data_IF_897710987172
#
_entry.id   IF_897710987172
#
_cell.length_a   1.000
_cell.length_b   1.000
_cell.length_c   1.000
_cell.angle_alpha   90.00
_cell.angle_beta   90.00
_cell.angle_gamma   90.00
#
_symmetry.space_group_name_H-M   'P 1'
#
loop_
_entity.id
_entity.type
_entity.pdbx_description
1 polymer ?
#
# COMPACT_ATOMS: atom_id res chain seq x y z
N UNK A 1 34.57 -38.13 9.91
CA UNK A 1 34.62 -38.68 8.98
C UNK A 1 33.71 -37.73 7.76
N UNK A 2 34.83 -37.26 7.06
CA UNK A 2 34.65 -36.69 5.62
C UNK A 2 33.19 -37.30 5.28
N UNK A 3 32.04 -36.80 4.74
CA UNK A 3 31.41 -37.37 3.40
C UNK A 3 30.88 -36.51 2.89
N UNK A 4 31.64 -37.22 1.13
CA UNK A 4 32.06 -36.44 0.29
C UNK A 4 30.37 -36.23 -0.50
N UNK A 5 30.52 -34.91 -1.12
CA UNK A 5 29.22 -34.54 -2.28
C UNK A 5 29.86 -35.77 -3.22
N UNK A 6 28.14 -36.35 -3.49
CA UNK A 6 28.81 -37.40 -4.87
C UNK A 6 27.54 -37.14 -5.59
N UNK A 7 27.36 -36.27 -6.58
CA UNK A 7 26.52 -36.39 -8.39
C UNK A 7 25.23 -35.98 -8.26
N UNK A 8 25.24 -35.25 -9.15
CA UNK A 8 23.63 -34.58 -9.57
C UNK A 8 23.31 -35.36 -10.52
N UNK A 9 21.70 -35.92 -10.42
CA UNK A 9 21.33 -36.83 -11.30
C UNK A 9 20.26 -35.48 -11.31
N UNK A 10 20.04 -34.92 -12.78
CA UNK A 10 19.02 -34.46 -14.00
C UNK A 10 18.30 -35.38 -14.02
N UNK A 11 16.69 -34.69 -13.40
CA UNK A 11 15.00 -35.25 -14.03
C UNK A 11 14.54 -33.48 -14.11
N UNK A 12 14.10 -33.88 -15.32
CA UNK A 12 13.06 -32.61 -15.74
C UNK A 12 11.80 -32.05 -14.92
N UNK A 13 12.14 -30.97 -13.87
CA UNK A 13 11.26 -29.98 -13.55
C UNK A 13 10.28 -29.33 -14.12
N UNK A 14 9.33 -29.61 -14.44
CA UNK A 14 8.48 -28.70 -15.25
C UNK A 14 8.33 -27.31 -14.31
N UNK A 15 8.47 -25.80 -14.83
CA UNK A 15 9.29 -25.25 -14.12
C UNK A 15 7.73 -24.32 -13.38
N UNK A 16 7.26 -24.53 -12.52
CA UNK A 16 6.13 -23.52 -12.09
C UNK A 16 7.39 -22.77 -11.18
N UNK A 17 7.34 -21.19 -11.54
CA UNK A 17 7.43 -20.37 -10.65
C UNK A 17 6.70 -20.26 -9.18
N UNK A 18 8.07 -20.69 -7.69
CA UNK A 18 7.73 -20.68 -6.61
C UNK A 18 8.99 -19.93 -5.84
N UNK A 19 8.91 -18.75 -6.02
CA UNK A 19 9.17 -17.76 -5.25
C UNK A 19 9.06 -17.91 -4.01
N UNK A 20 9.37 -18.14 -2.89
CA UNK A 20 8.81 -18.26 -1.18
C UNK A 20 9.17 -19.70 -0.74
N UNK A 21 10.35 -20.37 -0.94
CA UNK A 21 10.41 -21.61 -0.19
C UNK A 21 11.48 -21.32 0.55
N UNK A 22 11.92 -21.60 2.00
CA UNK A 22 12.76 -21.16 2.70
C UNK A 22 13.41 -22.86 3.10
N UNK A 23 14.43 -22.95 3.17
CA UNK A 23 15.38 -24.12 3.92
C UNK A 23 14.70 -24.99 4.61
N UNK A 24 14.67 -26.13 4.67
CA UNK A 24 14.50 -26.96 5.65
C UNK A 24 15.49 -27.96 6.79
N UNK A 25 15.54 -27.95 7.53
CA UNK A 25 16.23 -29.06 8.23
C UNK A 25 15.33 -30.29 9.22
N UNK A 26 14.60 -30.98 8.81
CA UNK A 26 14.90 -32.15 9.98
C UNK A 26 14.55 -33.57 9.09
N UNK A 27 15.02 -34.54 8.99
CA UNK A 27 14.89 -36.11 8.64
C UNK A 27 14.57 -36.59 9.53
N UNK A 28 13.43 -37.15 9.76
CA UNK A 28 12.90 -38.49 10.44
C UNK A 28 12.84 -39.84 9.87
N UNK A 29 13.40 -40.89 10.24
CA UNK A 29 13.19 -41.70 9.55
C UNK A 29 12.52 -42.81 9.96
N UNK A 30 11.43 -43.46 9.61
CA UNK A 30 10.34 -44.10 10.33
C UNK A 30 10.70 -45.58 9.73
N UNK A 31 10.81 -46.20 10.40
CA UNK A 31 11.05 -47.87 10.32
C UNK A 31 9.59 -48.04 9.52
N UNK A 32 9.77 -49.08 8.75
CA UNK A 32 8.69 -50.26 8.08
C UNK A 32 9.24 -51.39 8.01
N UNK A 33 8.59 -52.53 8.40
CA UNK A 33 9.34 -54.33 7.97
C UNK A 33 8.52 -54.59 7.25
N UNK A 34 8.69 -54.92 5.75
CA UNK A 34 8.09 -55.99 5.13
C UNK A 34 8.49 -57.03 5.29
N UNK A 35 7.59 -58.30 5.94
CA UNK A 35 8.40 -59.46 5.78
C UNK A 35 7.77 -60.16 4.29
N UNK A 36 8.69 -60.57 3.66
CA UNK A 36 8.20 -61.59 3.08
C UNK A 36 9.78 -62.83 2.77
N UNK A 37 10.15 -63.99 2.60
CA UNK A 37 11.05 -64.61 3.23
C UNK A 37 12.07 -64.40 1.55
N UNK A 38 13.40 -64.19 2.20
CA UNK A 38 14.23 -64.57 1.77
C UNK A 38 15.28 -63.20 0.83
N UNK A 39 16.67 -62.88 1.08
CA UNK A 39 17.71 -62.10 0.78
C UNK A 39 17.36 -60.56 -0.27
N UNK A 40 18.13 -59.72 0.46
CA UNK A 40 18.31 -58.75 0.45
C UNK A 40 17.50 -57.99 1.59
N UNK A 41 17.44 -57.16 2.58
CA UNK A 41 16.97 -55.67 3.08
C UNK A 41 17.28 -54.22 2.27
N UNK A 42 15.76 -53.76 1.53
CA UNK A 42 15.83 -52.64 1.48
C UNK A 42 15.62 -51.46 2.11
N UNK A 43 16.16 -51.03 2.27
CA UNK A 43 15.51 -49.91 3.13
C UNK A 43 15.17 -48.10 2.64
N UNK A 44 14.04 -48.38 2.23
CA UNK A 44 13.52 -46.96 1.32
C UNK A 44 13.20 -46.05 2.63
N UNK A 45 13.82 -44.77 2.65
CA UNK A 45 13.36 -43.74 3.18
C UNK A 45 12.87 -42.58 2.28
N UNK A 46 11.59 -42.25 2.99
CA UNK A 46 10.65 -41.60 2.67
C UNK A 46 10.58 -40.68 3.12
N UNK A 47 11.43 -39.65 2.44
CA UNK A 47 11.58 -38.06 2.47
C UNK A 47 10.33 -37.37 2.54
N UNK A 48 9.82 -37.31 3.64
CA UNK A 48 8.21 -36.09 4.14
C UNK A 48 8.66 -34.77 4.25
N UNK A 49 9.34 -34.23 3.08
CA UNK A 49 8.76 -32.69 3.36
C UNK A 49 7.68 -31.69 3.65
N UNK A 50 7.90 -31.93 4.76
CA UNK A 50 7.15 -30.85 5.79
C UNK A 50 6.84 -29.31 5.61
N UNK A 51 6.39 -28.65 4.27
CA UNK A 51 6.19 -27.07 3.77
C UNK A 51 5.61 -26.57 4.81
N UNK A 52 6.21 -26.12 5.72
CA UNK A 52 5.65 -25.38 6.70
C UNK A 52 5.46 -24.18 6.17
N UNK A 53 3.72 -23.58 6.31
CA UNK A 53 3.02 -22.68 5.47
C UNK A 53 3.53 -21.46 6.60
N UNK A 54 4.74 -20.91 6.36
CA UNK A 54 4.86 -19.73 7.38
C UNK A 54 4.23 -18.34 6.78
N UNK A 55 2.87 -18.80 7.34
CA UNK A 55 1.59 -17.30 7.09
C UNK A 55 2.22 -16.42 7.32
N UNK A 56 3.03 -15.15 6.49
CA UNK A 56 3.64 -13.89 6.47
C UNK A 56 2.08 -13.14 7.09
N UNK A 57 2.21 -12.89 7.79
CA UNK A 57 1.55 -12.34 8.88
C UNK A 57 1.36 -11.02 8.25
N UNK A 58 0.52 -10.35 7.48
CA UNK A 58 0.70 -9.04 6.82
C UNK A 58 0.81 -7.77 7.93
N UNK A 59 1.81 -6.99 7.39
CA UNK A 59 1.54 -6.16 8.62
C UNK A 59 0.73 -4.80 8.55
N UNK A 60 -0.65 -4.92 9.01
CA UNK A 60 -1.51 -4.19 9.45
C UNK A 60 -1.12 -2.78 9.92
N UNK A 61 0.26 -2.00 10.14
CA UNK A 61 0.69 -1.22 11.09
C UNK A 61 0.18 -0.02 10.27
N UNK A 62 -0.30 0.82 10.79
CA UNK A 62 -0.63 2.19 9.90
C UNK A 62 0.49 3.38 9.71
N UNK A 63 0.78 3.88 8.72
CA UNK A 63 1.55 4.74 8.27
C UNK A 63 1.71 6.03 9.03
N UNK A 64 0.39 6.54 9.72
CA UNK A 64 -0.22 7.26 10.86
C UNK A 64 -1.22 7.32 11.36
N UNK A 65 -1.14 7.96 12.37
CA UNK A 65 -2.36 7.17 13.44
C UNK A 65 -3.48 7.97 13.04
N UNK A 66 -4.33 6.76 13.14
CA UNK A 66 -5.91 6.62 12.19
C UNK A 66 -7.27 7.03 12.88
N UNK A 67 -6.78 7.58 13.98
CA UNK A 67 -7.72 8.85 15.03
C UNK A 67 -7.42 10.36 14.22
N UNK A 68 -6.29 10.40 13.48
CA UNK A 68 -6.44 11.90 12.74
C UNK A 68 -7.60 12.17 11.59
N UNK A 69 -7.77 11.08 11.25
CA UNK A 69 -8.87 10.98 9.86
C UNK A 69 -10.60 10.93 10.64
N UNK A 70 -10.42 10.12 11.98
CA UNK A 70 -11.76 10.05 13.13
C UNK A 70 -12.34 11.61 13.43
N UNK A 71 -10.85 12.17 14.20
CA UNK A 71 -11.11 13.57 14.87
C UNK A 71 -11.08 14.81 13.67
N UNK A 72 -11.52 14.96 12.85
CA UNK A 72 -11.79 15.44 11.79
C UNK A 72 -12.68 16.68 11.74
N UNK A 73 -13.01 18.02 12.21
CA UNK A 73 -13.54 18.35 12.45
C UNK A 73 -14.71 18.84 11.05
N UNK A 74 -15.52 17.25 10.54
CA UNK A 74 -16.17 17.27 9.49
C UNK A 74 -17.08 18.30 9.14
N UNK A 75 -18.07 18.78 10.27
CA UNK A 75 -18.73 20.12 9.96
C UNK A 75 -18.36 21.09 9.20
N UNK A 76 -17.22 21.75 9.30
CA UNK A 76 -15.98 22.57 8.51
C UNK A 76 -16.14 22.33 7.11
N UNK A 77 -16.68 20.99 6.30
CA UNK A 77 -16.23 20.54 5.51
C UNK A 77 -17.77 21.47 4.79
N UNK A 78 -17.06 22.47 2.99
CA UNK A 78 -18.05 22.80 2.30
C UNK A 78 -18.66 22.48 1.09
N UNK A 79 -17.89 21.08 1.17
CA UNK A 79 -18.63 20.30 -0.14
C UNK A 79 -19.35 19.43 0.11
N UNK A 80 -20.79 19.74 -0.97
CA UNK A 80 -22.01 18.62 -1.07
C UNK A 80 -21.84 17.29 -1.22
N UNK A 81 -21.97 15.87 -0.22
CA UNK A 81 -22.34 15.04 -0.38
C UNK A 81 -23.36 14.28 -0.83
N UNK A 82 -23.91 13.29 -1.85
CA UNK A 82 -25.05 12.67 -2.30
C UNK A 82 -24.91 11.58 -2.55
N UNK A 83 -25.35 10.38 -2.00
CA UNK A 83 -25.83 10.38 -0.71
C UNK A 83 -24.43 11.07 0.13
N UNK A 84 -25.11 11.15 1.82
CA UNK A 84 -23.75 11.90 2.47
C UNK A 84 -22.61 10.79 2.52
N UNK A 85 -21.18 11.36 2.82
CA UNK A 85 -20.24 10.53 2.95
C UNK A 85 -19.43 11.58 3.59
N UNK A 86 -18.13 10.79 4.81
CA UNK A 86 -17.50 11.36 5.94
C UNK A 86 -16.42 10.14 5.88
N UNK A 87 -15.38 10.49 6.78
CA UNK A 87 -14.36 9.67 6.43
C UNK A 87 -14.57 8.26 7.42
N UNK A 88 -15.61 8.73 8.49
CA UNK A 88 -16.12 7.51 9.18
C UNK A 88 -17.40 6.19 8.76
N UNK A 89 -17.79 7.43 7.35
CA UNK A 89 -18.54 6.51 6.25
C UNK A 89 -18.31 6.89 4.86
N UNK A 90 -17.45 6.31 4.48
CA UNK A 90 -17.17 6.47 3.15
C UNK A 90 -17.91 5.98 2.23
N UNK A 91 -19.00 4.89 2.08
CA UNK A 91 -19.56 4.56 1.38
C UNK A 91 -20.13 2.80 2.16
N UNK A 92 -21.32 2.38 1.91
CA UNK A 92 -21.28 0.73 2.01
C UNK A 92 -20.22 0.01 1.24
N UNK A 93 -19.48 -1.00 2.19
CA UNK A 93 -18.52 -2.15 1.71
C UNK A 93 -17.07 -0.81 1.99
N UNK A 94 -16.83 0.04 2.11
CA UNK A 94 -15.78 0.91 2.25
C UNK A 94 -15.15 1.19 2.91
N UNK A 95 -14.08 1.33 3.68
CA UNK A 95 -12.90 2.01 4.68
C UNK A 95 -12.23 3.20 3.85
N UNK A 96 -12.50 3.98 4.63
CA UNK A 96 -11.31 4.90 4.75
C UNK A 96 -10.00 4.94 5.98
N UNK A 97 -8.86 4.57 5.44
CA UNK A 97 -8.00 4.68 6.24
C UNK A 97 -6.38 4.78 5.91
N UNK A 98 -5.40 4.91 7.29
CA UNK A 98 -4.12 5.21 6.42
C UNK A 98 -3.26 3.83 5.16
N UNK A 99 -2.53 4.08 4.80
CA UNK A 99 -1.81 3.13 4.01
C UNK A 99 -1.07 2.35 5.11
N UNK A 100 -0.94 0.78 5.13
CA UNK A 100 -0.43 -0.02 5.89
C UNK A 100 0.67 -0.64 4.69
N UNK A 101 1.45 -1.77 5.00
CA UNK A 101 2.30 -2.42 4.55
C UNK A 101 2.03 -3.55 3.59
N UNK A 102 0.82 -4.32 4.20
CA UNK A 102 -0.71 -5.41 3.91
C UNK A 102 -1.25 -4.67 2.13
N UNK A 103 -0.66 -3.49 1.92
CA UNK A 103 -1.74 -2.90 0.79
C UNK A 103 -0.90 -3.26 -0.38
N UNK A 104 0.64 -2.91 -0.22
CA UNK A 104 0.96 -3.58 -1.22
C UNK A 104 0.20 -4.97 -1.69
N UNK A 105 -0.10 -5.94 -1.24
CA UNK A 105 -0.67 -7.11 -1.92
C UNK A 105 -2.48 -6.74 -2.45
N UNK A 106 -2.64 -5.44 -1.78
CA UNK A 106 -4.20 -5.20 -2.02
C UNK A 106 -4.23 -4.55 -3.17
N UNK A 107 -3.61 -4.31 -4.35
CA UNK A 107 -3.50 -3.51 -5.00
C UNK A 107 -3.40 -1.89 -5.41
N UNK A 108 -2.62 -1.75 -4.34
CA UNK A 108 -2.20 -0.19 -4.02
C UNK A 108 -1.52 0.09 -5.27
N UNK A 109 -0.74 -0.58 -6.08
CA UNK A 109 0.24 0.53 -7.41
C UNK A 109 -0.67 0.10 -8.29
N UNK A 110 -2.21 -0.98 -8.34
CA UNK A 110 -2.83 -1.17 -9.26
C UNK A 110 -3.68 0.42 -9.74
N UNK A 111 -3.61 0.94 -8.56
CA UNK A 111 -4.84 2.09 -8.57
C UNK A 111 -4.01 3.45 -8.60
N UNK A 112 -2.44 3.34 -8.43
CA UNK A 112 -1.53 4.27 -8.46
C UNK A 112 -1.15 4.37 -10.60
N UNK A 113 -1.04 3.14 -10.58
CA UNK A 113 -1.13 2.86 -12.43
C UNK A 113 -2.04 3.65 -13.16
N UNK A 114 -3.37 3.71 -12.78
CA UNK A 114 -4.19 5.00 -13.56
C UNK A 114 -3.86 6.20 -13.45
N UNK A 115 -2.83 6.80 -12.89
CA UNK A 115 -2.73 7.90 -12.74
C UNK A 115 -1.44 8.52 -13.40
N UNK A 116 -0.29 7.84 -13.00
CA UNK A 116 0.97 7.80 -13.57
C UNK A 116 1.38 6.41 -14.23
N UNK A 117 2.79 6.04 -14.78
CA UNK A 117 3.80 5.60 -14.28
C UNK A 117 4.05 4.83 -13.02
N UNK A 118 3.67 3.55 -12.37
CA UNK A 118 4.21 3.50 -11.18
C UNK A 118 5.24 2.26 -11.04
N UNK A 119 5.35 1.64 -12.26
CA UNK A 119 6.65 0.83 -12.63
C UNK A 119 6.52 -0.83 -11.67
N UNK A 120 7.10 -1.34 -11.97
CA UNK A 120 7.27 -2.87 -11.43
C UNK A 120 8.28 -2.70 -10.36
N UNK A 121 7.69 -2.13 -8.87
CA UNK A 121 8.21 -2.53 -7.82
C UNK A 121 8.39 -3.16 -6.71
N UNK A 122 9.61 -4.11 -6.36
CA UNK A 122 9.46 -5.34 -5.94
C UNK A 122 8.72 -4.71 -4.15
N UNK A 123 8.49 -5.52 -3.39
CA UNK A 123 8.09 -5.56 -2.30
C UNK A 123 9.09 -5.10 -0.90
N UNK A 124 10.00 -5.33 -1.14
CA UNK A 124 11.08 -5.05 -0.46
C UNK A 124 11.53 -3.48 -0.56
N UNK A 125 11.22 -2.24 -1.72
CA UNK A 125 11.82 -1.36 -1.70
C UNK A 125 10.31 -0.74 -1.49
N UNK A 126 9.27 -0.97 -1.75
CA UNK A 126 7.71 -0.82 -1.22
C UNK A 126 8.22 -0.56 0.37
N UNK A 127 8.59 -1.02 1.35
CA UNK A 127 8.41 -1.79 2.74
C UNK A 127 9.37 -0.54 3.12
N UNK A 128 10.80 -0.73 2.92
CA UNK A 128 11.72 0.53 3.02
C UNK A 128 11.28 1.83 2.69
N UNK A 129 10.42 2.42 1.93
CA UNK A 129 9.71 3.60 1.61
C UNK A 129 8.60 3.61 2.25
N UNK A 130 7.59 3.43 2.86
CA UNK A 130 6.77 3.14 3.92
C UNK A 130 7.41 3.17 5.01
N UNK A 131 8.31 2.55 5.36
CA UNK A 131 9.12 2.83 7.24
C UNK A 131 9.72 4.27 6.75
N UNK A 132 10.45 4.79 5.36
CA UNK A 132 11.37 6.01 5.52
C UNK A 132 9.87 7.14 5.85
N UNK A 133 9.04 7.14 5.21
CA UNK A 133 7.73 7.69 4.98
C UNK A 133 7.05 8.02 6.71
N UNK A 134 6.99 6.74 7.53
CA UNK A 134 6.26 6.69 8.69
C UNK A 134 7.17 7.30 9.63
N UNK A 135 8.80 7.23 9.59
CA UNK A 135 9.66 7.69 10.41
C UNK A 135 9.95 9.32 10.06
N UNK A 136 9.61 9.62 9.14
CA UNK A 136 9.28 11.50 8.96
C UNK A 136 8.45 11.90 9.34
N UNK A 137 7.14 11.09 9.98
CA UNK A 137 5.84 11.59 10.27
C UNK A 137 5.27 13.04 9.42
N UNK A 138 5.93 13.23 8.16
CA UNK A 138 4.91 14.02 7.68
C UNK A 138 4.45 13.43 6.15
N UNK A 139 4.49 12.18 6.23
CA UNK A 139 3.49 11.76 4.59
C UNK A 139 2.10 11.14 5.54
N UNK A 140 1.32 11.78 4.74
CA UNK A 140 -0.28 11.16 4.90
C UNK A 140 -0.67 9.91 3.77
N UNK A 141 -0.20 9.52 3.28
CA UNK A 141 -1.04 8.63 2.53
C UNK A 141 -2.27 8.08 2.77
N UNK A 142 -3.41 8.38 2.34
CA UNK A 142 -4.73 7.88 2.59
C UNK A 142 -5.70 7.15 1.57
N UNK A 143 -6.01 6.10 2.07
CA UNK A 143 -6.28 5.40 0.99
C UNK A 143 -8.13 4.77 1.30
N UNK A 144 -8.97 4.33 -0.10
CA UNK A 144 -10.11 3.88 0.31
C UNK A 144 -9.87 2.21 -0.17
N UNK A 145 -10.19 1.12 0.77
CA UNK A 145 -10.42 0.31 0.82
C UNK A 145 -11.54 -0.45 0.29
N UNK A 146 -11.76 -1.20 -0.59
CA UNK A 146 -13.47 -2.34 -0.76
C UNK A 146 -12.91 -3.48 -0.12
N UNK A 147 -13.73 -3.16 0.84
CA UNK A 147 -13.89 -4.00 2.35
C UNK A 147 -14.27 -5.83 1.68
N UNK A 148 -15.26 -6.23 0.60
CA UNK A 148 -15.37 -7.01 0.26
C UNK A 148 -14.54 -7.62 -1.08
N UNK A 149 -13.91 -6.64 -1.44
CA UNK A 149 -13.10 -6.93 -2.62
C UNK A 149 -11.25 -7.38 -2.08
N UNK A 150 -10.93 -6.62 -0.59
CA UNK A 150 -9.85 -6.44 -0.17
C UNK A 150 -9.18 -5.93 -1.10
N UNK A 151 -9.43 -4.44 -1.71
CA UNK A 151 -8.89 -3.88 -3.01
C UNK A 151 -8.80 -2.68 -2.69
N UNK A 152 -7.43 -1.86 -2.56
CA UNK A 152 -7.75 -0.68 -2.48
C UNK A 152 -8.36 0.07 -3.83
N UNK A 153 -9.23 1.22 -3.63
CA UNK A 153 -9.77 1.94 -4.89
C UNK A 153 -9.62 3.13 -5.39
N UNK A 154 -9.35 3.58 -3.93
CA UNK A 154 -8.72 5.36 -4.31
C UNK A 154 -7.38 5.45 -3.34
N UNK A 155 -6.96 6.64 -3.52
CA UNK A 155 -6.08 7.27 -2.85
C UNK A 155 -5.19 8.53 -2.91
N UNK A 156 -5.14 9.04 -2.04
CA UNK A 156 -4.09 10.49 -1.94
C UNK A 156 -3.50 10.36 -1.03
N UNK A 157 -2.12 11.44 -1.11
CA UNK A 157 -1.12 11.52 -0.24
C UNK A 157 -1.74 12.87 0.35
N UNK A 158 -0.91 13.37 1.35
CA UNK A 158 -0.72 15.00 1.95
C UNK A 158 0.69 15.10 2.65
N UNK A 159 1.46 15.95 2.10
CA UNK A 159 3.16 15.72 2.91
C UNK A 159 3.02 17.17 3.44
N UNK A 160 3.15 17.26 4.32
CA UNK A 160 3.60 17.92 5.54
C UNK A 160 4.98 18.58 5.23
N UNK A 161 5.36 20.48 4.27
CA UNK A 161 7.06 21.07 4.01
C UNK A 161 6.67 21.74 5.49
N UNK A 162 7.68 21.78 6.43
CA UNK A 162 8.95 22.80 6.82
C UNK A 162 9.27 23.44 7.05
N UNK A 163 8.65 24.97 7.15
CA UNK A 163 9.75 26.11 6.79
C UNK A 163 9.66 26.97 7.34
N UNK A 164 10.90 28.03 7.47
CA UNK A 164 11.18 28.97 8.27
C UNK A 164 10.40 30.39 8.53
N UNK A 165 9.81 30.53 6.94
CA UNK A 165 8.74 31.56 6.73
C UNK A 165 7.81 31.37 7.68
N UNK A 166 6.65 32.31 8.02
CA UNK A 166 5.52 32.62 8.50
C UNK A 166 5.37 32.08 9.75
N UNK A 167 6.82 32.31 10.42
CA UNK A 167 7.19 31.93 11.99
C UNK A 167 7.42 30.34 12.17
N UNK A 168 8.24 29.87 11.29
CA UNK A 168 8.25 28.42 11.64
C UNK A 168 7.36 27.86 11.20
N UNK A 169 6.40 27.85 10.15
CA UNK A 169 4.87 27.40 9.76
C UNK A 169 5.55 25.62 9.29
N UNK A 170 4.34 25.42 8.53
CA UNK A 170 4.21 24.19 8.13
C UNK A 170 3.02 24.32 7.12
N UNK A 171 3.63 23.95 5.52
CA UNK A 171 2.73 23.86 4.44
C UNK A 171 2.29 22.51 3.72
N UNK A 172 1.12 22.71 3.80
CA UNK A 172 0.57 20.91 2.92
C UNK A 172 0.75 20.82 1.72
N UNK A 173 1.38 19.65 1.41
CA UNK A 173 0.86 19.55 -0.32
C UNK A 173 -0.36 18.49 -0.90
N UNK A 174 -1.27 18.33 -1.35
CA UNK A 174 -2.06 17.04 -2.00
C UNK A 174 -1.19 16.35 -3.16
N UNK A 175 -0.85 15.26 -2.96
CA UNK A 175 -0.23 14.71 -3.99
C UNK A 175 -1.32 13.33 -4.42
N UNK A 176 -0.59 12.75 -5.37
CA UNK A 176 -1.22 11.43 -6.11
C UNK A 176 -2.59 10.84 -5.95
N UNK A 177 -3.29 11.99 -6.06
CA UNK A 177 -5.18 11.84 -5.86
C UNK A 177 -5.43 11.23 -6.97
N UNK A 178 -5.64 9.88 -6.40
CA UNK A 178 -6.61 9.00 -7.62
C UNK A 178 -7.46 8.13 -7.02
N UNK A 179 -8.70 7.83 -8.27
CA UNK A 179 -9.52 6.86 -7.72
C UNK A 179 -9.68 5.91 -9.17
N UNK A 180 -9.95 4.51 -8.51
CA UNK A 180 -9.34 3.28 -10.03
C UNK A 180 -11.24 3.99 -10.42
N UNK A 181 -11.11 3.56 -11.98
CA UNK A 181 -11.88 3.60 -12.80
C UNK A 181 -13.57 3.22 -12.28
N UNK A 182 -13.17 1.45 -11.98
CA UNK A 182 -14.74 0.86 -11.83
C UNK A 182 -15.19 1.87 -10.80
N UNK A 183 -14.34 2.68 -9.56
CA UNK A 183 -15.13 3.41 -8.44
C UNK A 183 -15.76 5.15 -9.06
N UNK A 184 -15.69 5.42 -9.82
CA UNK A 184 -15.54 6.93 -10.36
C UNK A 184 -17.18 6.83 -10.37
N UNK A 185 -17.36 8.15 -9.42
CA UNK A 185 -19.00 8.47 -9.53
C UNK A 185 -19.71 8.08 -7.85
N UNK A 186 -18.70 7.42 -7.51
CA UNK A 186 -18.43 7.45 -5.90
C UNK A 186 -18.59 8.79 -4.90
N UNK A 187 -17.69 9.71 -5.37
CA UNK A 187 -17.95 10.59 -4.83
C UNK A 187 -16.45 10.66 -4.15
N UNK A 188 -15.49 9.68 -4.14
CA UNK A 188 -14.35 8.94 -3.33
C UNK A 188 -13.37 10.40 -3.62
N UNK A 189 -12.80 10.45 -5.00
CA UNK A 189 -12.17 11.55 -5.05
C UNK A 189 -12.60 13.02 -3.90
N UNK A 190 -13.78 13.62 -4.03
CA UNK A 190 -14.10 14.71 -3.00
C UNK A 190 -13.74 14.04 -1.51
N UNK A 191 -14.38 12.99 -0.98
CA UNK A 191 -14.06 12.75 0.33
C UNK A 191 -12.34 12.74 0.68
N UNK A 192 -11.64 12.05 -0.42
CA UNK A 192 -9.79 11.87 -0.11
C UNK A 192 -9.71 13.67 -0.09
N UNK A 193 -9.93 14.55 -1.36
CA UNK A 193 -9.06 15.69 -0.75
C UNK A 193 -10.25 16.86 0.25
N UNK A 194 -11.13 16.61 0.43
CA UNK A 194 -11.77 17.43 1.67
C UNK A 194 -11.45 16.78 2.99
N UNK A 195 -10.81 15.48 2.96
CA UNK A 195 -9.87 15.01 4.07
C UNK A 195 -8.61 15.47 3.87
N UNK A 196 -8.10 15.13 3.44
CA UNK A 196 -6.40 16.16 3.36
C UNK A 196 -6.48 17.67 3.11
N UNK A 197 -7.73 18.12 2.82
CA UNK A 197 -7.48 19.45 3.08
C UNK A 197 -8.17 19.88 4.86
N UNK A 198 -9.21 19.44 5.25
CA UNK A 198 -9.22 19.00 6.56
C UNK A 198 -8.12 18.80 7.60
N UNK A 199 -7.50 17.57 7.39
CA UNK A 199 -6.38 17.50 8.32
C UNK A 199 -4.83 18.30 8.07
N UNK A 200 -4.77 18.42 6.86
CA UNK A 200 -3.90 19.70 6.57
C UNK A 200 -3.94 20.82 7.95
N UNK A 201 -4.79 21.53 8.06
CA UNK A 201 -5.90 22.75 8.72
C UNK A 201 -5.58 22.47 10.43
N UNK A 202 -6.22 21.00 10.62
CA UNK A 202 -5.91 20.61 11.56
C UNK A 202 -4.46 20.32 12.40
N UNK A 203 -3.32 20.22 11.16
CA UNK A 203 -1.78 19.74 11.19
C UNK A 203 -1.60 21.53 11.48
N UNK A 204 -2.01 22.39 11.47
CA UNK A 204 -1.49 23.83 11.43
C UNK A 204 -1.06 24.15 10.24
N UNK A 205 -1.38 23.92 9.30
CA UNK A 205 -0.67 24.37 7.90
C UNK A 205 -0.58 25.84 7.57
N UNK A 206 -0.09 26.44 6.94
CA UNK A 206 -0.60 28.07 7.04
C UNK A 206 -1.08 27.80 5.31
N UNK A 207 -0.92 26.98 4.60
CA UNK A 207 -1.67 27.10 3.48
C UNK A 207 -1.28 25.24 2.70
N UNK A 208 -1.98 25.15 1.91
CA UNK A 208 -1.94 23.85 0.97
C UNK A 208 -2.47 23.88 -0.31
N UNK A 209 -1.33 23.27 -1.14
CA UNK A 209 -1.37 23.63 -2.41
C UNK A 209 -1.41 22.06 -3.06
N UNK A 210 -1.74 22.49 -4.56
CA UNK A 210 -1.56 21.09 -5.18
C UNK A 210 -1.50 21.56 -6.99
N UNK A 211 -1.16 20.30 -7.47
CA UNK A 211 -0.87 20.70 -9.11
C UNK A 211 -1.82 19.64 -9.73
N UNK A 212 -2.48 20.32 -10.87
CA UNK A 212 -3.53 19.83 -11.79
C UNK A 212 -3.43 20.27 -13.46
N UNK A 213 -4.16 19.34 -13.96
CA UNK A 213 -4.70 19.48 -15.66
C UNK A 213 -5.70 20.58 -15.59
N UNK A 214 -5.49 21.45 -16.41
CA UNK A 214 -6.58 22.62 -16.34
C UNK A 214 -7.76 21.78 -16.26
N UNK A 215 -8.12 20.51 -17.08
CA UNK A 215 -9.72 20.56 -16.81
C UNK A 215 -9.97 19.86 -15.71
N UNK A 216 -9.54 19.33 -14.52
CA UNK A 216 -9.69 18.99 -12.99
C UNK A 216 -9.54 20.26 -12.32
N UNK A 217 -9.07 21.97 -12.72
CA UNK A 217 -9.38 22.98 -11.80
C UNK A 217 -10.99 23.42 -11.41
N UNK A 218 -12.04 23.12 -12.28
CA UNK A 218 -12.93 23.32 -11.26
C UNK A 218 -13.40 22.03 -10.25
N UNK A 219 -13.18 20.76 -10.47
CA UNK A 219 -12.87 19.91 -9.42
C UNK A 219 -12.10 20.50 -8.09
N UNK A 220 -11.11 21.17 -8.01
CA UNK A 220 -10.45 21.99 -6.78
C UNK A 220 -10.65 22.97 -6.30
N UNK A 221 -11.33 23.57 -7.14
CA UNK A 221 -12.31 24.97 -6.77
C UNK A 221 -13.11 24.13 -5.61
N UNK A 222 -13.60 23.57 -5.58
CA UNK A 222 -14.89 22.98 -4.85
C UNK A 222 -14.36 23.05 -3.37
N UNK A 223 -12.99 22.65 -2.55
CA UNK A 223 -13.01 22.83 -1.76
C UNK A 223 -11.94 23.82 -0.88
N UNK A 224 -12.18 25.39 -1.71
CA UNK A 224 -11.95 26.40 -1.64
C UNK A 224 -10.13 26.65 -2.07
N UNK A 225 -9.89 25.83 -3.18
CA UNK A 225 -8.63 25.98 -3.68
C UNK A 225 -8.13 27.17 -4.86
N UNK A 226 -7.85 28.27 -5.06
CA UNK A 226 -7.77 28.54 -6.30
C UNK A 226 -6.43 28.99 -6.97
N UNK A 227 -6.65 29.19 -8.46
CA UNK A 227 -5.22 28.96 -9.29
C UNK A 227 -4.38 30.51 -8.80
N UNK A 228 -3.16 29.98 -8.67
CA UNK A 228 -2.03 31.21 -8.74
C UNK A 228 -1.68 31.62 -9.57
N UNK A 229 -1.51 32.71 -9.45
CA UNK A 229 -0.79 33.37 -10.63
C UNK A 229 0.88 33.41 -10.35
N UNK A 230 1.36 31.98 -9.46
CA UNK A 230 3.02 32.13 -9.56
C UNK A 230 2.86 31.23 -11.01
N UNK A 231 3.78 30.85 -11.49
CA UNK A 231 4.09 29.71 -12.96
C UNK A 231 4.68 28.28 -12.34
N UNK A 232 3.81 27.50 -12.55
CA UNK A 232 4.50 26.24 -12.24
C UNK A 232 5.79 25.11 -12.95
N UNK A 233 6.50 25.55 -12.41
CA UNK A 233 8.34 24.87 -13.22
C UNK A 233 8.72 23.49 -12.87
N UNK A 234 8.83 22.87 -14.14
CA UNK A 234 9.51 21.56 -14.07
C UNK A 234 10.87 21.18 -15.14
N UNK A 235 11.79 20.72 -14.11
CA UNK A 235 13.06 20.15 -14.74
C UNK A 235 12.79 18.78 -14.69
N UNK A 236 12.64 17.54 -16.05
CA UNK A 236 12.18 16.22 -15.30
C UNK A 236 13.39 15.88 -15.53
N UNK A 237 14.64 14.91 -15.11
CA UNK A 237 15.93 14.02 -15.27
C UNK A 237 15.34 12.52 -15.61
N UNK A 238 13.99 12.14 -15.06
CA UNK A 238 13.48 10.68 -15.36
C UNK A 238 11.93 10.39 -15.57
N UNK A 239 11.44 9.24 -16.05
CA UNK A 239 9.98 9.20 -16.52
C UNK A 239 9.34 8.52 -14.77
#
# INVERSE_FOLDING_TARGET
>A
MRCEVVSEHHFPVEQYHLEHLCHVTRCESLPYTLSHSGKFSWTFCLCVVFYRDCGMQQDETPLFEPSLLQELDWSSNTVSFSPHISPSSPGEGLVLRPLCVADYSRGFFKVLSQLTQAGEVPQEQFTKKFEHMKKTGDYYVVVVEDTELRQIVATATLITEHKFIHSCAKRGRVEEVVVSDVCRGKQLGKLLVSTLTLLSKKLNCYKITLECAPKNVAFYQKFGYNTSDEAYMQCRFFD
#
